data_IF_996985086168
#
_entry.id   IF_996985086168
#
_cell.length_a   1.000
_cell.length_b   1.000
_cell.length_c   1.000
_cell.angle_alpha   90.00
_cell.angle_beta   90.00
_cell.angle_gamma   90.00
#
_symmetry.space_group_name_H-M   'P 1'
#
loop_
_entity.id
_entity.type
_entity.pdbx_description
1 polymer ?
#
# COMPACT_ATOMS: atom_id res chain seq x y z
N UNK A 1 -79.76 51.37 -45.18
CA UNK A 1 -79.48 50.66 -43.89
C UNK A 1 -78.62 49.72 -43.92
N UNK A 2 -77.26 50.48 -42.95
CA UNK A 2 -76.02 50.20 -42.98
C UNK A 2 -75.70 49.96 -41.40
N UNK A 3 -75.91 48.58 -41.29
CA UNK A 3 -74.85 47.84 -39.94
C UNK A 3 -73.54 48.05 -39.82
N UNK A 4 -73.32 49.04 -38.90
CA UNK A 4 -71.93 48.71 -38.69
C UNK A 4 -71.65 48.51 -37.59
N UNK A 5 -71.10 47.27 -37.08
CA UNK A 5 -70.78 46.68 -36.04
C UNK A 5 -69.84 47.31 -35.32
N UNK A 6 -69.90 47.44 -33.59
CA UNK A 6 -68.87 48.11 -33.28
C UNK A 6 -68.52 46.94 -32.15
N UNK A 7 -67.33 46.57 -33.05
CA UNK A 7 -66.45 45.72 -32.14
C UNK A 7 -65.28 46.54 -31.46
N UNK A 8 -65.66 46.51 -29.81
CA UNK A 8 -64.75 47.02 -29.10
C UNK A 8 -63.66 45.94 -28.74
N UNK A 9 -62.61 45.68 -29.70
CA UNK A 9 -61.02 45.40 -28.99
C UNK A 9 -60.64 45.57 -27.75
N UNK A 10 -60.89 44.49 -26.78
CA UNK A 10 -60.42 44.86 -25.44
C UNK A 10 -59.13 44.39 -25.31
N UNK A 11 -58.00 44.97 -25.88
CA UNK A 11 -56.41 44.82 -25.78
C UNK A 11 -56.41 44.54 -24.17
N UNK A 12 -56.21 43.17 -24.01
CA UNK A 12 -55.63 42.83 -22.51
C UNK A 12 -54.22 42.36 -22.81
N UNK A 13 -53.51 43.61 -22.25
CA UNK A 13 -51.89 43.82 -21.65
C UNK A 13 -51.87 42.48 -21.40
N UNK A 14 -51.20 40.74 -22.05
CA UNK A 14 -50.31 40.43 -21.03
C UNK A 14 -49.12 40.98 -20.36
N UNK A 15 -49.48 41.02 -18.89
CA UNK A 15 -48.32 41.58 -18.54
C UNK A 15 -47.24 40.03 -17.97
N UNK A 16 -46.09 40.36 -18.15
CA UNK A 16 -45.24 39.16 -18.25
C UNK A 16 -44.92 39.36 -17.13
N UNK A 17 -45.38 37.81 -16.40
CA UNK A 17 -44.88 37.21 -14.99
C UNK A 17 -43.96 36.93 -15.10
N UNK A 18 -42.17 37.16 -13.90
CA UNK A 18 -41.32 36.91 -14.07
C UNK A 18 -41.15 35.78 -12.97
N UNK A 19 -40.54 34.82 -13.40
CA UNK A 19 -39.80 33.65 -12.52
C UNK A 19 -38.31 33.27 -12.02
N UNK A 20 -38.34 33.00 -10.72
CA UNK A 20 -37.05 32.47 -10.43
C UNK A 20 -36.67 30.92 -9.66
N UNK A 21 -35.85 30.32 -9.71
CA UNK A 21 -35.80 29.02 -8.86
C UNK A 21 -34.03 29.16 -8.82
N UNK A 22 -33.87 29.14 -7.56
CA UNK A 22 -32.84 29.29 -6.63
C UNK A 22 -31.66 28.07 -7.61
N UNK A 23 -30.41 28.76 -7.26
CA UNK A 23 -29.15 28.31 -7.91
C UNK A 23 -28.62 27.27 -7.07
N UNK A 24 -28.53 27.47 -5.93
CA UNK A 24 -28.18 26.64 -5.07
C UNK A 24 -27.58 25.45 -4.57
N UNK A 25 -26.87 24.21 -4.54
CA UNK A 25 -26.54 23.00 -4.80
C UNK A 25 -26.02 22.54 -3.50
N UNK A 26 -25.87 21.08 -2.99
CA UNK A 26 -24.85 20.14 -2.14
C UNK A 26 -23.77 20.55 -2.59
N UNK A 27 -22.62 20.97 -2.23
CA UNK A 27 -21.17 21.40 -2.73
C UNK A 27 -20.41 20.39 -2.76
N UNK A 28 -20.77 19.39 -1.67
CA UNK A 28 -20.35 17.63 -2.09
C UNK A 28 -20.28 16.62 -3.33
N UNK A 29 -21.74 17.01 -3.96
CA UNK A 29 -22.99 16.27 -4.77
C UNK A 29 -22.32 17.32 -5.85
N UNK A 30 -22.12 18.38 -5.87
CA UNK A 30 -21.52 19.31 -7.54
C UNK A 30 -20.04 18.43 -7.71
N UNK A 31 -19.15 18.90 -6.61
CA UNK A 31 -18.02 18.22 -6.73
C UNK A 31 -17.75 16.51 -7.08
N UNK A 32 -19.00 15.72 -6.88
CA UNK A 32 -18.53 14.49 -6.96
C UNK A 32 -19.24 14.16 -8.06
N UNK A 33 -19.73 15.00 -8.82
CA UNK A 33 -20.49 15.05 -10.02
C UNK A 33 -18.98 15.10 -11.04
N UNK A 34 -18.82 16.79 -10.73
CA UNK A 34 -17.29 16.96 -11.42
C UNK A 34 -16.76 15.77 -12.10
N UNK A 35 -16.56 15.52 -10.70
CA UNK A 35 -15.25 14.50 -11.06
C UNK A 35 -15.47 13.17 -11.72
N UNK A 36 -16.67 12.75 -11.75
CA UNK A 36 -17.50 11.16 -12.07
C UNK A 36 -17.63 11.82 -13.10
N UNK A 37 -18.21 13.16 -13.95
CA UNK A 37 -17.94 13.27 -15.48
C UNK A 37 -16.05 13.39 -15.95
N UNK A 38 -15.16 13.80 -15.24
CA UNK A 38 -14.27 13.99 -16.09
C UNK A 38 -13.61 12.28 -16.02
N UNK A 39 -14.07 11.43 -15.14
CA UNK A 39 -13.30 9.96 -15.16
C UNK A 39 -13.77 9.24 -16.32
N UNK A 40 -15.21 9.48 -16.50
CA UNK A 40 -16.02 9.06 -17.92
C UNK A 40 -15.57 9.47 -19.22
N UNK A 41 -15.24 10.49 -19.10
CA UNK A 41 -14.61 11.48 -20.78
C UNK A 41 -12.97 10.70 -20.31
N UNK A 42 -12.47 10.65 -19.62
CA UNK A 42 -10.83 9.84 -19.31
C UNK A 42 -10.78 8.71 -19.77
N UNK A 43 -11.98 8.24 -19.40
CA UNK A 43 -12.31 6.31 -19.38
C UNK A 43 -12.74 6.15 -20.81
N UNK A 44 -13.16 6.99 -21.28
CA UNK A 44 -13.94 6.97 -22.44
C UNK A 44 -12.84 7.36 -24.10
N UNK A 45 -12.08 8.18 -23.13
CA UNK A 45 -11.22 8.63 -24.46
C UNK A 45 -9.91 7.53 -24.80
N UNK A 46 -9.49 6.91 -23.55
CA UNK A 46 -8.65 5.59 -23.43
C UNK A 46 -8.80 4.04 -24.07
N UNK A 47 -10.47 3.76 -24.24
CA UNK A 47 -11.02 2.96 -24.43
C UNK A 47 -11.19 3.29 -26.33
N UNK A 48 -11.87 4.37 -26.22
CA UNK A 48 -11.64 4.92 -27.88
C UNK A 48 -10.28 4.42 -28.46
N UNK A 49 -9.31 4.76 -28.13
CA UNK A 49 -7.58 3.99 -28.17
C UNK A 49 -7.00 2.86 -28.42
N UNK A 50 -8.10 2.24 -27.61
CA UNK A 50 -7.61 0.43 -27.50
C UNK A 50 -8.22 -0.26 -28.78
N UNK A 51 -8.88 0.27 -29.42
CA UNK A 51 -9.52 -0.61 -30.13
C UNK A 51 -9.31 -0.75 -31.80
N UNK A 52 -9.31 -1.50 -32.61
CA UNK A 52 -9.07 -2.18 -33.80
C UNK A 52 -9.08 -0.87 -34.95
N UNK A 53 -10.10 0.22 -34.55
CA UNK A 53 -10.24 1.56 -35.28
C UNK A 53 -9.38 2.38 -34.99
N UNK A 54 -8.70 2.76 -34.10
CA UNK A 54 -7.64 3.81 -33.57
C UNK A 54 -6.03 3.84 -34.36
N UNK A 55 -6.72 4.36 -35.78
CA UNK A 55 -5.12 5.13 -36.62
C UNK A 55 -5.22 6.59 -36.14
N UNK A 56 -4.34 6.74 -34.83
CA UNK A 56 -3.08 7.78 -34.98
C UNK A 56 -4.05 9.19 -33.84
N UNK A 57 -4.45 8.86 -32.75
CA UNK A 57 -5.03 10.24 -32.06
C UNK A 57 -4.49 9.50 -30.77
N UNK A 58 -4.23 10.40 -29.37
CA UNK A 58 -3.24 10.50 -28.36
C UNK A 58 -4.83 10.68 -27.62
N UNK A 59 -4.56 10.42 -26.26
CA UNK A 59 -5.80 10.57 -25.83
C UNK A 59 -6.28 11.78 -25.54
N UNK A 60 -5.39 12.22 -25.24
CA UNK A 60 -5.87 14.29 -25.28
C UNK A 60 -6.83 14.63 -26.48
N UNK A 61 -6.29 14.53 -27.42
CA UNK A 61 -7.15 15.23 -28.62
C UNK A 61 -8.44 14.60 -28.69
N UNK A 62 -8.82 13.32 -28.12
CA UNK A 62 -9.64 12.97 -28.08
C UNK A 62 -11.19 13.30 -27.09
N UNK A 63 -10.42 13.71 -25.91
CA UNK A 63 -10.92 14.40 -24.57
C UNK A 63 -11.75 15.40 -24.78
N UNK A 64 -11.95 16.53 -25.86
CA UNK A 64 -12.48 17.69 -26.24
C UNK A 64 -14.20 16.97 -26.87
N UNK A 65 -13.72 16.43 -27.67
CA UNK A 65 -15.28 15.91 -28.32
C UNK A 65 -15.91 14.88 -27.91
N UNK A 66 -15.54 13.91 -26.25
CA UNK A 66 -15.89 13.38 -25.44
C UNK A 66 -16.54 14.00 -24.46
N UNK A 67 -16.06 15.06 -23.82
CA UNK A 67 -16.81 16.30 -23.51
C UNK A 67 -18.23 16.52 -23.49
N UNK A 68 -17.85 16.95 -25.21
CA UNK A 68 -19.23 17.64 -25.58
C UNK A 68 -20.35 16.55 -25.99
N UNK A 69 -19.70 15.68 -25.87
CA UNK A 69 -20.76 14.22 -26.01
C UNK A 69 -21.69 14.24 -24.96
N UNK A 70 -20.77 13.70 -23.87
CA UNK A 70 -21.36 13.72 -22.55
C UNK A 70 -22.08 14.61 -21.92
N UNK A 71 -21.77 15.84 -22.48
CA UNK A 71 -22.73 17.22 -22.17
C UNK A 71 -24.41 17.21 -23.35
N UNK A 72 -23.92 17.07 -24.19
CA UNK A 72 -25.00 16.50 -25.04
C UNK A 72 -26.16 15.51 -24.44
N UNK A 73 -25.43 14.44 -24.21
CA UNK A 73 -26.33 13.52 -23.35
C UNK A 73 -26.77 13.55 -21.92
N UNK A 74 -26.37 13.77 -21.29
CA UNK A 74 -26.74 14.91 -20.19
C UNK A 74 -27.86 16.14 -20.44
N UNK A 75 -27.31 16.47 -20.94
CA UNK A 75 -28.59 17.95 -21.02
C UNK A 75 -29.41 17.64 -22.27
N UNK A 76 -29.65 16.23 -22.70
CA UNK A 76 -30.64 15.80 -23.52
C UNK A 76 -32.05 15.23 -22.69
N UNK A 77 -32.88 15.61 -23.07
CA UNK A 77 -34.45 15.87 -21.87
C UNK A 77 -35.04 14.88 -23.06
N UNK A 78 -34.88 13.06 -22.93
CA UNK A 78 -35.62 12.64 -23.52
C UNK A 78 -36.90 12.23 -22.70
N UNK A 79 -37.35 12.47 -21.44
CA UNK A 79 -38.52 12.22 -20.66
C UNK A 79 -38.21 12.76 -19.25
N UNK A 80 -39.44 13.94 -18.78
CA UNK A 80 -39.34 15.03 -17.79
C UNK A 80 -39.38 13.92 -16.95
N UNK A 81 -40.21 12.38 -17.07
CA UNK A 81 -40.70 11.48 -16.31
C UNK A 81 -40.11 11.02 -15.51
N UNK A 82 -38.71 10.75 -16.09
CA UNK A 82 -37.70 9.63 -16.06
C UNK A 82 -36.05 10.38 -15.63
N UNK A 83 -36.36 11.64 -15.26
CA UNK A 83 -35.30 12.85 -15.25
C UNK A 83 -34.89 12.48 -13.32
N UNK A 84 -33.86 11.62 -12.88
CA UNK A 84 -34.00 11.72 -11.75
C UNK A 84 -31.76 11.73 -11.28
N UNK A 85 -31.50 11.70 -10.21
CA UNK A 85 -30.23 11.24 -9.65
C UNK A 85 -29.31 10.31 -10.42
N UNK A 86 -30.65 9.05 -10.18
CA UNK A 86 -30.18 7.35 -10.75
C UNK A 86 -30.17 7.43 -11.94
N UNK A 87 -30.90 8.31 -12.74
CA UNK A 87 -30.58 8.13 -14.20
C UNK A 87 -29.76 8.91 -14.63
N UNK A 88 -29.22 10.14 -14.44
CA UNK A 88 -27.75 10.87 -14.35
C UNK A 88 -26.69 9.61 -14.12
N UNK A 89 -26.61 9.22 -13.12
CA UNK A 89 -25.40 8.00 -12.70
C UNK A 89 -25.25 7.43 -13.82
N UNK A 90 -27.15 6.62 -14.17
CA UNK A 90 -26.48 5.33 -15.34
C UNK A 90 -26.19 6.35 -16.78
N UNK A 91 -26.54 7.22 -16.91
CA UNK A 91 -26.30 7.97 -18.40
C UNK A 91 -24.22 8.14 -18.49
N UNK A 92 -23.92 8.48 -17.32
CA UNK A 92 -22.73 8.57 -16.52
C UNK A 92 -22.14 7.17 -17.37
N UNK A 93 -22.33 6.25 -16.50
CA UNK A 93 -21.61 4.80 -16.59
C UNK A 93 -22.30 4.64 -17.76
N UNK A 94 -23.24 4.31 -18.40
CA UNK A 94 -23.19 3.62 -19.96
C UNK A 94 -22.27 4.72 -21.06
N UNK A 95 -21.89 5.82 -20.37
CA UNK A 95 -21.36 6.77 -21.46
C UNK A 95 -19.93 6.34 -21.72
N UNK A 96 -19.70 6.02 -20.33
CA UNK A 96 -18.31 5.38 -19.76
C UNK A 96 -18.14 4.35 -20.36
N UNK A 97 -18.71 3.29 -20.68
CA UNK A 97 -18.46 2.05 -21.12
C UNK A 97 -19.06 1.79 -22.75
N UNK A 98 -19.85 2.68 -23.28
CA UNK A 98 -20.23 2.71 -24.72
C UNK A 98 -19.08 2.32 -25.64
N UNK A 99 -17.66 2.89 -25.32
CA UNK A 99 -16.23 3.01 -26.10
C UNK A 99 -15.88 1.39 -25.12
N UNK A 100 -16.09 0.90 -24.57
CA UNK A 100 -15.08 -0.52 -24.03
C UNK A 100 -15.30 -1.22 -25.47
N UNK A 101 -14.07 -1.79 -25.84
CA UNK A 101 -13.74 -2.44 -26.91
C UNK A 101 -13.16 -3.89 -26.07
N UNK A 102 -13.43 -5.23 -26.68
CA UNK A 102 -12.80 -6.31 -26.30
C UNK A 102 -11.29 -6.46 -26.06
N UNK A 103 -10.67 -5.62 -26.40
CA UNK A 103 -9.27 -5.29 -26.24
C UNK A 103 -9.03 -4.67 -24.97
N UNK A 104 -9.82 -4.16 -24.61
CA UNK A 104 -9.93 -3.23 -23.32
C UNK A 104 -10.26 -4.90 -21.87
N UNK A 105 -10.56 -5.64 -22.14
CA UNK A 105 -11.00 -6.58 -21.20
C UNK A 105 -9.75 -7.71 -20.97
N UNK A 106 -8.78 -7.20 -22.14
CA UNK A 106 -7.54 -8.32 -22.14
C UNK A 106 -6.59 -7.52 -21.68
N UNK A 107 -6.97 -5.71 -21.23
CA UNK A 107 -5.62 -5.29 -20.19
C UNK A 107 -6.15 -5.23 -18.87
N UNK A 108 -4.87 -5.16 -17.93
CA UNK A 108 -5.36 -5.41 -16.55
C UNK A 108 -5.80 -4.15 -16.37
N UNK A 109 -7.26 -4.43 -15.31
CA UNK A 109 -8.00 -2.92 -15.08
C UNK A 109 -7.00 -2.08 -14.37
N UNK A 110 -5.99 -2.60 -13.50
CA UNK A 110 -4.91 -1.65 -12.80
C UNK A 110 -4.29 -0.94 -13.45
N UNK A 111 -4.22 -1.34 -14.87
CA UNK A 111 -3.26 -0.63 -15.81
C UNK A 111 -3.83 0.52 -16.37
N UNK A 112 -4.75 0.67 -16.77
CA UNK A 112 -6.01 1.54 -17.43
C UNK A 112 -6.59 2.89 -16.34
N UNK A 113 -6.91 1.86 -14.62
CA UNK A 113 -6.67 3.03 -13.90
C UNK A 113 -5.48 3.74 -13.39
N UNK A 114 -4.23 3.35 -13.62
CA UNK A 114 -2.89 4.00 -13.61
C UNK A 114 -2.99 5.05 -15.10
N UNK A 115 -3.40 4.65 -16.19
CA UNK A 115 -3.61 5.85 -17.10
C UNK A 115 -4.59 7.15 -17.51
N UNK A 116 -5.54 6.45 -16.40
CA UNK A 116 -6.61 7.80 -16.12
C UNK A 116 -6.22 8.54 -15.05
N UNK A 117 -5.30 7.68 -14.33
CA UNK A 117 -4.59 8.84 -13.16
C UNK A 117 -4.14 9.73 -13.56
N UNK A 118 -2.61 9.40 -14.59
CA UNK A 118 -1.45 9.81 -15.49
C UNK A 118 -2.30 10.65 -15.91
N UNK A 119 -3.60 10.59 -16.88
CA UNK A 119 -4.34 11.48 -17.89
C UNK A 119 -4.90 12.65 -17.29
N UNK A 120 -5.22 12.25 -16.19
CA UNK A 120 -5.71 13.60 -15.29
C UNK A 120 -5.11 14.46 -14.73
N UNK A 121 -3.64 14.02 -14.28
CA UNK A 121 -2.70 14.70 -13.97
C UNK A 121 -1.87 15.37 -14.65
N UNK A 122 -1.96 15.28 -15.72
CA UNK A 122 -1.58 15.58 -17.15
C UNK A 122 -2.24 16.71 -17.57
N UNK A 123 -3.18 16.50 -17.90
CA UNK A 123 -4.47 17.06 -18.65
C UNK A 123 -5.22 18.42 -17.73
N UNK A 124 -5.08 18.18 -16.10
CA UNK A 124 -5.26 19.00 -15.34
C UNK A 124 -4.12 20.09 -15.52
N UNK A 125 -3.18 19.49 -15.51
CA UNK A 125 -1.77 21.12 -15.62
C UNK A 125 -2.15 22.19 -16.72
N UNK A 126 -1.83 23.19 -15.89
CA UNK A 126 -2.30 24.64 -16.29
C UNK A 126 -2.40 24.83 -17.83
N UNK A 127 -1.51 24.57 -18.30
CA UNK A 127 -1.35 24.38 -20.01
C UNK A 127 -2.37 23.66 -20.56
N UNK A 128 -2.32 22.56 -20.50
CA UNK A 128 -2.98 21.58 -20.91
C UNK A 128 -4.57 21.51 -21.07
N UNK A 129 -5.04 21.99 -19.75
CA UNK A 129 -6.38 22.02 -19.29
C UNK A 129 -6.78 23.34 -20.37
N UNK A 130 -6.34 24.46 -20.29
CA UNK A 130 -6.63 25.76 -21.12
C UNK A 130 -7.09 24.95 -22.96
N UNK A 131 -6.10 24.57 -23.16
CA UNK A 131 -6.77 24.23 -24.55
C UNK A 131 -7.22 22.67 -24.66
N UNK A 132 -7.53 21.81 -23.62
CA UNK A 132 -8.49 20.50 -24.16
C UNK A 132 -10.03 21.40 -23.34
N UNK A 133 -9.94 22.71 -22.54
CA UNK A 133 -10.83 22.72 -22.35
C UNK A 133 -12.04 24.39 -23.18
N UNK A 134 -10.93 24.90 -24.06
CA UNK A 134 -11.09 26.07 -24.85
C UNK A 134 -11.79 25.56 -25.86
N UNK A 135 -11.49 24.87 -26.80
CA UNK A 135 -12.02 24.30 -27.90
C UNK A 135 -13.10 23.96 -27.71
N UNK A 136 -13.86 23.70 -27.06
CA UNK A 136 -16.02 23.71 -27.11
C UNK A 136 -15.85 24.85 -25.86
N UNK A 137 -16.36 26.52 -25.80
CA UNK A 137 -16.98 26.66 -25.31
C UNK A 137 -17.02 26.25 -23.89
N UNK A 138 -16.76 25.90 -23.08
CA UNK A 138 -17.96 24.99 -21.54
C UNK A 138 -17.45 25.46 -20.70
N UNK A 139 -16.63 26.38 -20.23
CA UNK A 139 -16.27 26.96 -18.96
C UNK A 139 -15.76 28.27 -18.98
N UNK A 140 -16.50 28.91 -18.98
CA UNK A 140 -16.48 30.78 -18.93
C UNK A 140 -15.79 30.81 -17.08
N UNK A 141 -14.80 30.94 -17.04
CA UNK A 141 -14.36 31.71 -15.93
C UNK A 141 -12.76 31.70 -15.69
N UNK A 142 -11.84 32.95 -15.61
CA UNK A 142 -10.94 32.85 -15.15
C UNK A 142 -9.92 31.73 -14.27
N UNK A 143 -11.38 31.21 -13.59
CA UNK A 143 -10.33 30.01 -13.04
C UNK A 143 -11.22 28.64 -12.98
N UNK A 144 -10.31 27.73 -13.52
CA UNK A 144 -10.52 26.46 -14.49
C UNK A 144 -12.06 25.66 -13.40
N UNK A 145 -11.74 25.98 -11.92
CA UNK A 145 -12.59 24.76 -11.01
C UNK A 145 -13.59 25.29 -11.46
N UNK A 146 -14.15 26.66 -11.59
CA UNK A 146 -15.25 26.95 -10.79
C UNK A 146 -16.27 26.71 -12.23
N UNK A 147 -15.71 26.59 -13.29
CA UNK A 147 -16.55 26.67 -14.38
C UNK A 147 -16.92 25.13 -14.51
N UNK A 148 -16.17 23.92 -14.56
CA UNK A 148 -16.50 22.79 -13.96
C UNK A 148 -17.54 22.40 -13.09
N UNK A 149 -17.17 23.36 -11.87
CA UNK A 149 -18.55 23.15 -10.42
C UNK A 149 -19.56 23.29 -10.80
N UNK A 150 -20.17 24.89 -11.92
CA UNK A 150 -20.86 25.31 -12.30
C UNK A 150 -21.93 24.56 -13.19
N UNK A 151 -21.02 23.92 -13.96
CA UNK A 151 -21.78 22.76 -14.99
C UNK A 151 -22.26 21.76 -14.33
N UNK A 152 -21.69 21.34 -13.49
CA UNK A 152 -22.31 20.12 -12.56
C UNK A 152 -23.06 20.88 -11.78
N UNK A 153 -23.07 21.62 -11.12
CA UNK A 153 -24.80 22.40 -10.18
C UNK A 153 -25.82 22.45 -11.49
N UNK A 154 -25.72 22.89 -12.85
CA UNK A 154 -26.78 22.88 -13.62
C UNK A 154 -27.26 21.82 -13.83
N UNK A 155 -26.39 20.30 -14.33
CA UNK A 155 -26.87 19.42 -14.27
C UNK A 155 -27.53 18.62 -13.24
N UNK A 156 -27.35 18.77 -12.17
CA UNK A 156 -27.87 18.73 -10.94
C UNK A 156 -29.26 19.29 -10.44
N UNK A 157 -29.52 20.38 -10.46
CA UNK A 157 -30.62 21.32 -10.83
C UNK A 157 -31.62 20.82 -11.80
N UNK A 158 -30.95 20.00 -13.10
CA UNK A 158 -31.85 19.13 -14.30
C UNK A 158 -32.29 18.05 -13.41
N UNK A 159 -31.27 17.15 -12.64
CA UNK A 159 -31.69 16.07 -12.74
C UNK A 159 -32.20 15.88 -10.93
N UNK A 160 -32.27 16.60 -10.30
CA UNK A 160 -33.00 16.90 -8.63
C UNK A 160 -34.36 17.95 -8.94
N UNK A 161 -35.09 18.17 -9.81
CA UNK A 161 -36.19 19.00 -10.10
C UNK A 161 -37.29 18.38 -9.00
N UNK A 162 -37.43 17.38 -8.82
CA UNK A 162 -38.70 16.58 -7.76
C UNK A 162 -38.40 16.26 -6.45
N UNK A 163 -37.20 15.87 -6.37
CA UNK A 163 -36.53 15.42 -4.85
C UNK A 163 -36.11 16.32 -4.11
N UNK A 164 -35.70 17.22 -4.42
CA UNK A 164 -34.65 18.44 -3.54
C UNK A 164 -33.61 17.72 -2.97
N UNK A 165 -33.21 16.58 -3.03
CA UNK A 165 -32.04 15.78 -2.69
C UNK A 165 -30.44 16.65 -2.65
N UNK A 166 -29.99 16.96 -4.09
CA UNK A 166 -29.25 17.56 -3.82
C UNK A 166 -29.12 19.12 -4.67
N UNK A 167 -30.31 19.83 -5.10
CA UNK A 167 -30.42 21.18 -5.25
C UNK A 167 -31.79 21.55 -4.29
N UNK A 168 -31.53 22.80 -4.12
CA UNK A 168 -32.73 23.94 -4.16
C UNK A 168 -33.76 23.97 -4.49
N UNK A 169 -35.08 23.41 -4.49
CA UNK A 169 -36.14 23.19 -4.96
C UNK A 169 -37.31 24.74 -4.78
N UNK A 170 -36.55 25.93 -3.90
CA UNK A 170 -37.58 27.49 -4.67
C UNK A 170 -37.74 27.84 -5.65
N UNK A 171 -39.08 27.91 -6.01
CA UNK A 171 -39.14 28.65 -7.51
C UNK A 171 -40.40 29.62 -6.84
N UNK A 172 -40.08 31.10 -7.29
CA UNK A 172 -40.72 31.56 -7.18
C UNK A 172 -41.62 32.90 -8.26
N UNK A 173 -42.40 33.20 -8.26
CA UNK A 173 -43.26 33.85 -9.34
C UNK A 173 -43.85 35.34 -8.87
N UNK A 174 -43.77 36.32 -9.34
CA UNK A 174 -44.55 37.57 -9.23
C UNK A 174 -44.65 38.45 -10.63
N UNK A 175 -45.47 39.14 -10.48
CA UNK A 175 -45.85 40.35 -11.31
C UNK A 175 -45.17 41.44 -11.28
N UNK A 176 -45.04 42.05 -10.20
CA UNK A 176 -43.65 43.08 -9.67
C UNK A 176 -42.30 42.23 -9.00
N UNK A 177 -41.36 43.26 -10.24
CA UNK A 177 -40.31 42.82 -10.16
C UNK A 177 -39.42 42.99 -8.59
N UNK A 178 -39.80 43.73 -7.89
CA UNK A 178 -39.61 44.29 -6.56
C UNK A 178 -39.86 43.40 -5.57
N UNK A 179 -41.03 43.00 -5.70
CA UNK A 179 -41.56 41.74 -4.65
C UNK A 179 -40.95 40.52 -4.82
N UNK A 180 -40.74 40.31 -6.52
CA UNK A 180 -39.79 38.85 -6.92
C UNK A 180 -38.27 39.40 -6.18
N UNK A 181 -37.94 40.40 -6.26
CA UNK A 181 -36.64 40.59 -5.52
C UNK A 181 -36.56 40.50 -4.27
N UNK A 182 -37.46 40.74 -3.61
CA UNK A 182 -37.92 40.29 -2.24
C UNK A 182 -37.85 39.25 -1.54
N UNK A 183 -38.52 38.36 -2.13
CA UNK A 183 -38.40 37.04 -2.16
C UNK A 183 -37.05 35.79 -2.11
N UNK A 184 -36.82 36.49 -3.35
CA UNK A 184 -35.25 36.15 -4.04
C UNK A 184 -34.09 36.47 -2.55
N UNK A 185 -34.67 37.06 -2.09
CA UNK A 185 -33.38 38.29 -0.99
C UNK A 185 -33.89 37.19 0.26
N UNK A 186 -35.09 37.74 0.55
CA UNK A 186 -35.14 36.40 1.93
C UNK A 186 -35.19 35.25 1.64
N UNK A 187 -35.34 35.06 0.75
CA UNK A 187 -34.82 33.00 0.44
C UNK A 187 -33.16 32.62 0.61
N UNK A 188 -32.53 33.67 -0.41
CA UNK A 188 -30.64 33.60 -0.35
C UNK A 188 -30.21 34.14 1.45
N UNK A 189 -30.65 34.80 1.96
CA UNK A 189 -30.17 35.56 3.25
C UNK A 189 -30.31 34.33 4.28
N UNK A 190 -31.76 33.96 4.70
CA UNK A 190 -32.90 33.35 5.37
C UNK A 190 -32.70 31.57 5.32
N UNK A 191 -33.48 31.29 4.00
CA UNK A 191 -34.36 30.05 4.18
C UNK A 191 -33.70 29.25 3.46
N UNK A 192 -32.63 29.67 2.52
CA UNK A 192 -31.80 28.52 1.86
C UNK A 192 -31.38 27.71 2.45
N UNK A 193 -31.40 26.05 2.64
CA UNK A 193 -30.50 25.38 3.15
C UNK A 193 -29.49 24.33 2.64
N UNK A 194 -29.63 25.01 1.11
CA UNK A 194 -28.43 24.56 0.36
C UNK A 194 -27.18 26.02 0.04
N UNK A 195 -27.34 26.56 0.78
CA UNK A 195 -26.18 28.03 0.47
C UNK A 195 -24.47 27.53 0.90
N UNK A 196 -23.64 27.46 0.32
CA UNK A 196 -22.90 26.74 0.86
C UNK A 196 -22.00 28.26 2.09
N UNK A 197 -21.52 27.13 3.00
CA UNK A 197 -21.38 27.49 4.95
C UNK A 197 -19.79 27.19 4.74
N UNK A 198 -18.67 27.58 5.69
CA UNK A 198 -17.34 27.44 5.49
C UNK A 198 -17.84 26.90 7.16
N UNK A 199 -17.02 26.00 7.41
CA UNK A 199 -17.01 25.54 8.85
C UNK A 199 -15.72 26.70 9.76
N UNK A 200 -16.64 26.89 10.86
CA UNK A 200 -15.53 28.24 11.51
C UNK A 200 -14.27 27.70 12.35
N UNK A 201 -14.08 25.99 12.75
CA UNK A 201 -13.54 25.22 12.93
C UNK A 201 -12.46 24.61 12.54
N UNK A 202 -12.73 23.87 11.38
CA UNK A 202 -11.92 22.95 10.05
C UNK A 202 -11.64 23.63 8.56
N UNK A 203 -12.58 24.71 8.52
CA UNK A 203 -12.35 25.51 7.03
C UNK A 203 -12.74 24.72 6.38
N UNK A 204 -13.92 23.51 6.28
CA UNK A 204 -14.43 22.53 5.30
C UNK A 204 -15.73 23.48 4.77
N UNK A 205 -15.99 23.31 3.77
CA UNK A 205 -17.38 24.41 3.17
C UNK A 205 -18.25 22.86 2.23
N UNK A 206 -19.31 23.27 3.06
CA UNK A 206 -20.64 22.21 2.95
C UNK A 206 -21.88 23.42 2.59
N UNK A 207 -23.20 22.81 2.17
CA UNK A 207 -24.45 23.23 2.24
C UNK A 207 -24.49 23.29 3.98
N UNK A 208 -25.47 24.31 4.11
CA UNK A 208 -26.15 24.96 5.58
C UNK A 208 -26.80 23.63 6.21
N UNK A 209 -27.83 22.70 5.25
CA UNK A 209 -28.44 21.54 5.82
C UNK A 209 -27.54 21.00 6.08
N UNK A 210 -26.50 20.69 5.87
CA UNK A 210 -25.62 19.38 6.35
C UNK A 210 -24.56 19.91 7.78
N UNK A 211 -24.60 20.91 8.21
CA UNK A 211 -23.83 22.12 8.68
C UNK A 211 -24.10 20.65 10.20
N UNK A 212 -25.32 20.33 10.81
CA UNK A 212 -25.44 19.53 12.23
C UNK A 212 -24.83 18.35 11.97
N UNK A 213 -24.78 17.23 10.73
CA UNK A 213 -24.11 16.44 11.16
C UNK A 213 -22.38 16.59 10.40
N UNK A 214 -22.14 17.63 9.73
CA UNK A 214 -20.70 17.58 10.04
C UNK A 214 -20.46 18.02 11.31
N UNK A 215 -20.93 19.31 12.38
CA UNK A 215 -20.41 19.36 13.51
C UNK A 215 -20.09 17.59 14.18
N UNK A 216 -21.28 16.80 14.48
CA UNK A 216 -21.50 16.11 15.21
C UNK A 216 -20.69 14.51 14.41
N UNK A 217 -20.65 14.72 13.93
CA UNK A 217 -19.72 13.68 12.73
C UNK A 217 -18.47 13.76 11.75
N UNK A 218 -17.78 14.44 11.68
CA UNK A 218 -17.42 15.09 10.79
C UNK A 218 -16.07 16.09 10.75
N UNK A 219 -16.13 17.06 11.67
CA UNK A 219 -15.56 18.21 12.11
C UNK A 219 -14.23 17.73 12.65
N UNK A 220 -13.09 17.40 12.49
CA UNK A 220 -11.94 17.18 13.07
C UNK A 220 -11.44 17.74 14.36
N UNK A 221 -12.07 19.34 14.59
CA UNK A 221 -12.08 19.86 15.36
C UNK A 221 -13.76 20.35 16.41
N UNK A 222 -14.35 19.53 16.33
CA UNK A 222 -15.54 19.73 17.20
C UNK A 222 -14.73 18.70 18.12
N UNK A 223 -15.27 19.33 19.54
CA UNK A 223 -15.39 19.37 20.95
C UNK A 223 -16.36 17.94 21.40
N UNK A 224 -15.74 17.46 21.60
CA UNK A 224 -16.49 15.42 22.16
C UNK A 224 -16.21 15.19 23.57
N UNK A 225 -17.14 14.79 24.13
CA UNK A 225 -16.76 14.05 25.78
C UNK A 225 -15.45 13.00 25.11
N UNK A 226 -14.62 12.49 25.95
CA UNK A 226 -13.90 11.32 25.81
C UNK A 226 -14.89 10.21 25.92
N UNK A 227 -14.63 9.17 25.29
CA UNK A 227 -15.27 7.62 24.77
C UNK A 227 -15.40 6.98 26.22
N UNK A 228 -13.89 6.94 27.07
CA UNK A 228 -13.67 6.74 28.36
C UNK A 228 -14.46 7.34 29.31
N UNK A 229 -15.42 8.33 29.56
CA UNK A 229 -15.70 9.01 30.11
C UNK A 229 -15.07 9.14 31.49
N UNK A 230 -14.22 10.03 31.34
CA UNK A 230 -13.10 10.43 31.91
C UNK A 230 -13.31 11.62 32.30
N UNK A 231 -14.17 12.84 31.46
CA UNK A 231 -14.96 13.81 32.04
C UNK A 231 -14.08 14.82 31.08
N UNK A 232 -13.15 14.77 30.21
CA UNK A 232 -12.35 15.60 29.94
C UNK A 232 -12.97 15.89 28.31
N UNK A 233 -13.14 16.97 27.96
CA UNK A 233 -13.85 17.47 26.16
C UNK A 233 -12.48 18.05 25.67
N UNK A 234 -12.65 17.16 24.30
CA UNK A 234 -11.20 16.87 23.67
C UNK A 234 -11.69 17.54 21.90
N UNK A 235 -10.63 18.11 21.34
CA UNK A 235 -11.21 17.89 19.97
C UNK A 235 -11.05 16.70 19.19
N UNK A 236 -12.08 16.25 18.54
CA UNK A 236 -12.11 14.98 17.73
C UNK A 236 -10.84 13.82 17.29
N UNK A 237 -9.87 14.79 16.48
CA UNK A 237 -8.91 14.60 16.69
C UNK A 237 -7.41 14.26 16.96
N UNK A 238 -7.92 14.71 18.94
CA UNK A 238 -7.39 14.39 19.85
C UNK A 238 -7.94 13.46 20.77
N UNK A 239 -8.75 12.72 20.17
CA UNK A 239 -9.94 11.52 21.89
C UNK A 239 -9.04 10.52 21.64
N UNK A 240 -7.88 10.22 20.23
CA UNK A 240 -7.64 8.98 20.15
C UNK A 240 -6.04 8.98 20.49
N UNK A 241 -5.47 9.74 20.75
CA UNK A 241 -3.94 10.47 21.72
C UNK A 241 -4.36 10.28 23.11
N UNK A 242 -5.33 10.93 23.26
CA UNK A 242 -5.82 10.78 24.83
C UNK A 242 -6.14 9.83 25.57
N UNK A 243 -7.02 9.21 24.79
CA UNK A 243 -7.66 7.68 25.33
C UNK A 243 -6.60 7.03 25.47
N UNK A 244 -5.65 6.46 24.76
CA UNK A 244 -4.07 5.56 24.38
C UNK A 244 -3.06 6.46 25.26
N UNK A 245 -2.89 7.41 25.92
CA UNK A 245 -1.46 8.06 26.94
C UNK A 245 -1.95 8.70 28.23
N UNK A 246 -3.22 9.78 28.28
CA UNK A 246 -3.53 10.57 28.84
C UNK A 246 -4.60 10.08 29.57
N UNK A 247 -5.49 9.86 29.42
CA UNK A 247 -6.64 9.11 30.01
C UNK A 247 -6.62 8.32 31.46
N UNK A 248 -6.41 8.51 32.45
CA UNK A 248 -6.97 7.98 33.73
C UNK A 248 -7.74 6.75 33.76
N UNK A 249 -9.02 6.82 32.87
CA UNK A 249 -9.78 5.61 32.97
C UNK A 249 -9.38 4.75 31.48
N UNK A 250 -7.96 5.28 30.90
CA UNK A 250 -7.30 4.22 30.04
C UNK A 250 -7.38 2.81 30.72
N UNK A 251 -7.58 1.57 30.37
CA UNK A 251 -6.90 0.43 30.52
C UNK A 251 -5.70 0.17 30.99
N UNK A 252 -5.19 -0.41 32.07
CA UNK A 252 -3.82 -0.39 32.05
C UNK A 252 -4.13 -2.23 32.43
N UNK A 253 -2.95 -2.63 32.11
CA UNK A 253 -2.60 -4.40 32.70
C UNK A 253 -1.70 -4.24 33.52
N UNK A 254 -1.79 -5.28 34.83
CA UNK A 254 -1.45 -5.65 35.65
C UNK A 254 -0.20 -6.40 35.17
N UNK A 255 1.04 -5.57 35.59
CA UNK A 255 2.01 -6.75 35.10
C UNK A 255 1.81 -8.38 35.78
N UNK A 256 1.03 -8.31 36.87
CA UNK A 256 1.12 -9.98 37.40
C UNK A 256 -0.19 -10.50 36.66
N UNK A 257 -0.80 -10.21 35.51
CA UNK A 257 -1.90 -10.63 34.74
C UNK A 257 -1.28 -12.05 34.25
N UNK A 258 -0.22 -12.27 33.71
CA UNK A 258 0.15 -13.65 33.02
C UNK A 258 0.80 -14.80 34.05
N UNK A 259 0.82 -13.93 35.67
CA UNK A 259 0.50 -15.05 36.59
C UNK A 259 -0.76 -15.34 37.26
N UNK A 260 -1.77 -14.82 36.61
CA UNK A 260 -2.82 -15.11 36.77
C UNK A 260 -3.38 -14.05 38.33
N UNK A 261 -3.34 -13.13 38.05
CA UNK A 261 -3.69 -12.02 38.81
C UNK A 261 -5.53 -11.51 38.66
N UNK A 262 -6.16 -12.16 39.75
CA UNK A 262 -6.99 -12.30 39.91
C UNK A 262 -7.88 -10.38 39.99
N UNK A 263 -7.73 -9.45 38.39
CA UNK A 263 -8.39 -8.89 38.63
C UNK A 263 -9.82 -8.59 39.20
N UNK A 264 -10.40 -7.99 39.97
CA UNK A 264 -12.21 -8.18 40.41
C UNK A 264 -12.55 -7.93 39.04
N UNK A 265 -14.04 -7.94 39.00
CA UNK A 265 -14.82 -8.24 37.99
C UNK A 265 -14.58 -6.59 37.47
N UNK A 266 -13.89 -5.73 37.54
CA UNK A 266 -13.65 -4.39 36.88
C UNK A 266 -12.42 -4.49 36.28
N UNK A 267 -12.10 -3.64 35.02
CA UNK A 267 -10.85 -3.63 34.32
C UNK A 267 -10.23 -2.66 34.88
N UNK A 268 -8.41 -2.62 35.41
CA UNK A 268 -7.95 -2.21 35.89
C UNK A 268 -7.86 -0.82 35.00
N UNK A 269 -7.46 0.61 35.44
CA UNK A 269 -7.79 1.71 34.74
C UNK A 269 -6.21 2.22 35.08
N UNK A 270 -5.97 2.92 34.64
CA UNK A 270 -4.55 4.06 35.18
C UNK A 270 -5.00 4.51 36.92
N UNK A 271 -6.26 5.20 36.88
CA UNK A 271 -6.80 5.93 37.94
C UNK A 271 -6.36 4.55 38.81
N UNK A 272 -7.12 3.67 39.22
CA UNK A 272 -6.89 2.31 39.95
C UNK A 272 -6.04 1.44 40.20
N UNK A 273 -4.76 1.62 39.31
CA UNK A 273 -3.56 0.75 39.24
C UNK A 273 -3.13 0.82 40.28
N UNK A 274 -2.46 1.97 40.70
CA UNK A 274 -1.64 1.91 42.35
C UNK A 274 -2.53 1.77 43.58
N UNK A 275 -3.54 1.47 43.53
CA UNK A 275 -4.89 0.85 44.55
C UNK A 275 -4.54 -0.40 44.47
N UNK A 276 -4.82 -0.65 42.91
CA UNK A 276 -4.73 -2.37 42.74
C UNK A 276 -3.49 -3.37 43.11
N UNK A 277 -2.46 -2.77 42.90
CA UNK A 277 -1.01 -2.91 43.69
C UNK A 277 -0.98 -3.37 44.91
N UNK A 278 -1.22 -1.80 45.38
CA UNK A 278 -0.98 -1.66 47.23
C UNK A 278 -1.98 -3.04 47.61
N UNK A 279 -2.77 -3.03 47.31
CA UNK A 279 -4.21 -3.83 48.26
C UNK A 279 -3.68 -5.28 47.52
N UNK A 280 -3.26 -5.63 46.70
CA UNK A 280 -3.75 -6.98 46.08
C UNK A 280 -1.77 -7.44 46.03
N UNK A 281 -0.94 -6.58 47.07
CA UNK A 281 0.53 -7.31 47.54
C UNK A 281 0.62 -8.38 47.24
N UNK A 282 0.33 -8.84 48.34
CA UNK A 282 -0.03 -10.22 48.90
C UNK A 282 -0.04 -10.83 48.04
N UNK A 283 -1.09 -11.13 47.28
CA UNK A 283 -1.66 -12.06 46.15
C UNK A 283 -0.91 -12.04 45.02
N UNK A 284 -0.11 -11.04 44.92
CA UNK A 284 0.81 -11.02 43.87
C UNK A 284 2.16 -11.79 44.24
N UNK A 285 2.70 -11.44 45.56
CA UNK A 285 3.59 -12.21 46.15
C UNK A 285 3.73 -13.63 46.29
N UNK A 286 2.34 -14.20 46.99
CA UNK A 286 1.49 -15.32 46.88
C UNK A 286 2.05 -15.94 45.66
N UNK A 287 1.32 -15.57 44.19
CA UNK A 287 1.15 -16.34 43.53
C UNK A 287 2.43 -16.13 42.45
N UNK A 288 3.48 -14.96 42.59
CA UNK A 288 4.82 -15.38 42.10
C UNK A 288 5.38 -16.67 43.24
N UNK A 289 5.77 -16.64 44.23
CA UNK A 289 5.86 -18.03 44.92
C UNK A 289 5.33 -18.97 44.66
N UNK A 290 4.21 -18.92 44.23
CA UNK A 290 3.33 -20.59 44.27
C UNK A 290 4.04 -20.99 42.70
N UNK A 291 3.64 -20.23 41.94
CA UNK A 291 4.33 -20.43 40.23
C UNK A 291 5.85 -20.42 40.39
N UNK A 292 6.35 -19.30 40.12
CA UNK A 292 7.96 -19.42 40.34
C UNK A 292 8.81 -20.22 41.41
N UNK A 293 8.55 -21.02 42.37
CA UNK A 293 9.42 -21.99 43.38
C UNK A 293 9.78 -23.15 42.22
N UNK A 294 8.32 -23.88 42.31
CA UNK A 294 8.48 -25.38 41.38
C UNK A 294 9.51 -24.78 40.07
N UNK A 295 9.59 -23.46 39.35
CA UNK A 295 10.19 -23.71 38.14
C UNK A 295 12.06 -23.42 38.62
N UNK A 296 11.92 -22.81 39.88
CA UNK A 296 13.40 -22.61 40.33
C UNK A 296 14.13 -23.86 40.53
N UNK A 297 12.92 -24.53 41.96
CA UNK A 297 13.40 -26.22 41.93
C UNK A 297 14.00 -26.94 40.05
N UNK A 298 13.24 -27.07 39.83
CA UNK A 298 13.41 -27.42 38.54
C UNK A 298 14.45 -26.91 37.73
N UNK A 299 14.73 -25.39 37.60
CA UNK A 299 15.89 -25.48 36.90
C UNK A 299 17.43 -25.55 37.96
N UNK A 300 17.43 -25.53 39.31
CA UNK A 300 18.32 -26.07 40.24
C UNK A 300 18.73 -27.59 39.55
N UNK A 301 17.43 -28.07 39.96
CA UNK A 301 17.82 -29.36 38.89
C UNK A 301 18.87 -30.02 37.85
N UNK A 302 17.76 -29.06 37.07
CA UNK A 302 18.69 -29.16 35.36
C UNK A 302 19.94 -28.69 35.21
N UNK A 303 20.58 -27.60 35.87
CA UNK A 303 21.55 -27.16 36.49
C UNK A 303 22.43 -28.02 36.98
N UNK A 304 22.32 -28.86 38.14
CA UNK A 304 23.47 -29.92 38.52
C UNK A 304 23.66 -30.98 37.33
N UNK A 305 22.34 -31.53 37.18
CA UNK A 305 22.20 -32.62 35.78
C UNK A 305 23.31 -31.83 34.48
N UNK A 306 23.27 -30.59 33.97
CA UNK A 306 23.81 -30.20 33.07
C UNK A 306 25.65 -30.05 33.25
N UNK A 307 25.55 -29.53 34.67
CA UNK A 307 26.90 -29.72 35.28
C UNK A 307 27.67 -31.18 35.18
N UNK A 308 27.24 -32.16 36.04
CA UNK A 308 27.59 -33.52 35.92
C UNK A 308 27.86 -33.87 34.21
N UNK A 309 26.78 -33.34 33.45
CA UNK A 309 27.36 -34.36 32.05
C UNK A 309 28.36 -33.63 31.22
N UNK A 310 28.53 -32.34 31.54
CA UNK A 310 29.79 -31.42 31.05
C UNK A 310 30.77 -32.32 31.99
N UNK A 311 30.74 -32.18 32.97
CA UNK A 311 32.21 -33.19 34.02
C UNK A 311 32.74 -34.76 33.32
N UNK A 312 31.18 -35.39 32.94
CA UNK A 312 31.52 -36.80 32.53
C UNK A 312 32.07 -36.40 31.15
N UNK A 313 31.24 -35.85 30.30
CA UNK A 313 31.99 -35.23 28.63
C UNK A 313 33.84 -34.92 29.00
N UNK A 314 33.40 -33.80 29.70
CA UNK A 314 35.39 -33.66 29.44
C UNK A 314 35.91 -34.98 29.76
N UNK A 315 35.38 -35.60 31.14
CA UNK A 315 36.27 -36.69 31.45
C UNK A 315 36.61 -37.60 30.40
N UNK A 316 35.65 -38.31 29.40
CA UNK A 316 35.68 -39.15 28.66
C UNK A 316 36.77 -38.85 27.42
N UNK A 317 36.35 -37.14 27.49
CA UNK A 317 37.38 -36.72 25.87
C UNK A 317 38.48 -36.52 26.16
N UNK A 318 39.07 -36.23 27.59
CA UNK A 318 40.35 -36.35 28.23
C UNK A 318 40.67 -37.97 27.97
N UNK A 319 40.29 -38.72 28.56
CA UNK A 319 40.62 -40.26 27.80
C UNK A 319 40.73 -40.44 26.78
N UNK A 320 39.77 -39.83 26.03
CA UNK A 320 40.22 -39.76 24.48
C UNK A 320 41.30 -39.37 23.77
N UNK A 321 41.59 -38.45 24.14
CA UNK A 321 42.82 -37.79 23.76
C UNK A 321 44.16 -38.27 24.06
N UNK A 322 43.85 -38.69 25.57
CA UNK A 322 44.80 -39.61 25.78
C UNK A 322 45.24 -41.23 25.35
N UNK A 323 44.45 -41.39 25.02
CA UNK A 323 44.46 -42.61 23.90
C UNK A 323 44.78 -42.55 22.56
N UNK A 324 44.32 -41.17 21.63
CA UNK A 324 44.67 -40.94 20.56
C UNK A 324 45.98 -40.43 20.37
N UNK A 325 46.82 -40.38 21.72
CA UNK A 325 48.03 -39.48 21.48
C UNK A 325 48.79 -41.14 21.72
N UNK A 326 48.34 -41.82 22.22
CA UNK A 326 49.15 -43.15 22.35
C UNK A 326 48.83 -43.77 21.13
N UNK A 327 47.78 -43.99 20.33
CA UNK A 327 47.93 -44.87 18.91
C UNK A 327 48.52 -44.15 17.76
N UNK A 328 48.44 -42.55 18.30
CA UNK A 328 49.80 -41.55 17.17
C UNK A 328 51.15 -42.38 17.90
N UNK A 329 51.48 -42.45 19.03
CA UNK A 329 52.87 -42.69 19.22
C UNK A 329 53.60 -43.67 18.81
N UNK A 330 52.45 -45.39 19.08
CA UNK A 330 52.49 -46.19 18.67
C UNK A 330 52.45 -46.60 17.10
N UNK A 331 52.06 -45.39 15.88
CA UNK A 331 52.24 -45.57 14.75
C UNK A 331 53.48 -44.97 14.57
N UNK A 332 53.95 -43.79 14.88
CA UNK A 332 55.49 -43.38 15.00
C UNK A 332 56.44 -44.24 15.35
N UNK A 333 55.95 -45.04 16.16
CA UNK A 333 57.36 -45.95 16.66
C UNK A 333 57.36 -47.09 15.36
N UNK A 334 56.11 -47.97 15.23
CA UNK A 334 56.03 -48.98 14.25
C UNK A 334 56.62 -47.79 12.49
N UNK A 335 56.38 -47.08 12.25
CA UNK A 335 56.86 -46.46 10.76
C UNK A 335 58.34 -46.07 11.12
N UNK A 336 58.97 -45.94 12.47
CA UNK A 336 59.98 -45.44 12.31
C UNK A 336 60.78 -46.87 12.32
N UNK A 337 60.65 -48.13 12.81
CA UNK A 337 60.97 -49.50 12.91
C UNK A 337 61.42 -50.24 11.02
N UNK A 338 60.17 -49.85 10.59
CA UNK A 338 60.03 -50.08 9.05
C UNK A 338 60.79 -49.06 8.26
N UNK A 339 61.08 -48.43 8.72
CA UNK A 339 62.19 -47.30 7.96
C UNK A 339 63.28 -47.78 8.18
N UNK A 340 63.74 -47.90 9.80
CA UNK A 340 65.37 -48.44 9.92
C UNK A 340 65.18 -49.75 9.31
N UNK A 341 64.70 -50.68 9.50
CA UNK A 341 64.53 -51.93 8.52
C UNK A 341 64.97 -51.72 6.93
N UNK A 342 64.28 -50.91 6.22
CA UNK A 342 64.23 -50.23 4.59
C UNK A 342 65.96 -50.12 4.47
N UNK A 343 65.96 -49.34 5.58
CA UNK A 343 67.24 -48.50 4.83
C UNK A 343 68.62 -49.40 5.19
N UNK A 344 68.33 -50.56 6.46
CA UNK A 344 69.09 -51.84 6.34
C UNK A 344 69.24 -52.52 5.11
N UNK A 345 68.53 -52.70 4.27
CA UNK A 345 68.06 -53.73 3.54
C UNK A 345 68.66 -53.17 2.23
N UNK A 346 68.21 -51.45 1.88
CA UNK A 346 68.55 -50.12 1.06
C UNK A 346 70.51 -50.77 1.35
N UNK A 347 71.40 -50.53 2.09
CA UNK A 347 72.85 -50.31 2.57
C UNK A 347 73.24 -51.59 2.48
N UNK A 348 72.13 -53.13 2.58
CA UNK A 348 72.60 -54.26 1.64
C UNK A 348 73.09 -54.67 0.67
N UNK A 349 71.44 -54.17 0.00
CA UNK A 349 71.07 -53.92 -1.68
C UNK A 349 72.87 -53.42 -2.11
N UNK A 350 73.24 -51.84 -1.79
CA UNK A 350 74.33 -51.35 -2.66
C UNK A 350 75.36 -51.72 -2.04
N UNK A 351 75.64 -52.45 -0.73
CA UNK A 351 77.21 -53.66 -0.81
C UNK A 351 77.09 -54.34 -1.64
N UNK A 352 75.83 -55.06 -1.86
CA UNK A 352 76.05 -56.33 -2.81
C UNK A 352 76.04 -55.45 -4.21
N UNK A 353 76.18 -54.58 -4.60
CA UNK A 353 76.15 -54.08 -5.87
C UNK A 353 77.50 -53.83 -6.38
N UNK A 354 78.54 -52.98 -5.06
CA UNK A 354 79.24 -52.29 -5.02
C UNK A 354 80.15 -53.85 -5.20
N UNK A 355 79.56 -55.16 -4.57
CA UNK A 355 80.92 -56.46 -4.37
C UNK A 355 80.80 -56.97 -6.43
N UNK A 356 79.80 -56.97 -6.81
CA UNK A 356 79.30 -57.67 -8.06
C UNK A 356 80.09 -56.47 -8.98
N UNK A 357 80.15 -54.96 -8.91
CA UNK A 357 81.07 -54.06 -9.80
C UNK A 357 82.28 -54.69 -9.54
N UNK A 358 82.99 -55.01 -8.15
CA UNK A 358 84.24 -55.33 -8.31
C UNK A 358 84.75 -56.52 -9.24
N UNK A 359 83.37 -57.74 -8.91
CA UNK A 359 83.95 -58.84 -9.45
C UNK A 359 83.66 -58.60 -11.11
N UNK A 360 82.80 -58.00 -11.31
CA UNK A 360 82.61 -57.43 -12.95
C UNK A 360 84.21 -57.25 -13.27
N UNK A 361 84.60 -55.77 -12.94
CA UNK A 361 85.84 -55.38 -12.94
C UNK A 361 87.05 -55.81 -13.17
N UNK A 362 86.90 -56.98 -12.12
CA UNK A 362 87.87 -58.29 -12.17
C UNK A 362 87.98 -59.64 -13.01
N UNK A 363 86.63 -59.92 -13.71
CA UNK A 363 86.26 -60.15 -14.75
C UNK A 363 86.91 -58.99 -15.95
N UNK A 364 86.37 -58.56 -16.59
CA UNK A 364 86.84 -57.83 -17.65
C UNK A 364 88.48 -57.39 -17.37
N UNK A 365 89.08 -57.16 -16.39
CA UNK A 365 90.62 -57.62 -16.46
C UNK A 365 91.05 -58.71 -17.03
N UNK A 366 90.81 -59.67 -16.14
CA UNK A 366 91.02 -60.96 -17.08
C UNK A 366 90.50 -61.39 -18.62
N UNK A 367 89.39 -61.01 -18.43
CA UNK A 367 88.89 -61.13 -20.37
C UNK A 367 90.06 -60.48 -21.04
N UNK A 368 90.36 -59.05 -20.42
CA UNK A 368 91.80 -57.77 -21.62
C UNK A 368 92.94 -58.94 -21.37
N UNK A 369 93.32 -59.86 -20.27
CA UNK A 369 94.67 -60.78 -20.18
C UNK A 369 94.88 -61.65 -21.36
N UNK A 370 93.39 -62.24 -21.64
CA UNK A 370 92.73 -63.56 -22.18
C UNK A 370 93.28 -63.11 -24.00
N UNK A 371 92.68 -62.07 -24.24
CA UNK A 371 92.70 -61.55 -25.18
C UNK A 371 94.18 -61.01 -25.69
N UNK A 372 94.85 -60.43 -24.78
CA UNK A 372 96.02 -60.26 -24.99
C UNK A 372 96.74 -61.53 -25.46
N UNK A 373 96.83 -62.47 -24.55
CA UNK A 373 96.81 -64.28 -24.84
C UNK A 373 96.69 -64.76 -26.05
N UNK A 374 95.83 -64.16 -26.61
CA UNK A 374 94.85 -64.92 -27.76
C UNK A 374 95.78 -63.99 -29.14
N UNK A 375 95.85 -62.55 -28.64
CA UNK A 375 96.97 -62.25 -30.09
C UNK A 375 97.99 -62.26 -29.98
N UNK A 376 98.91 -62.93 -29.29
CA UNK A 376 100.29 -63.20 -28.85
C UNK A 376 100.41 -64.45 -29.50
N UNK A 377 99.00 -65.31 -29.45
CA UNK A 377 99.14 -67.16 -30.16
C UNK A 377 98.55 -67.01 -31.74
N UNK A 378 97.86 -66.33 -31.98
CA UNK A 378 97.10 -65.13 -33.39
C UNK A 378 98.76 -65.02 -34.27
N UNK A 379 99.93 -64.18 -33.42
CA UNK A 379 100.68 -63.79 -34.20
C UNK A 379 101.74 -65.43 -34.23
N UNK A 380 102.12 -65.84 -33.82
CA UNK A 380 102.70 -67.25 -33.70
C UNK A 380 102.05 -68.23 -34.74
N UNK A 381 100.82 -68.11 -34.89
CA UNK A 381 100.39 -69.22 -35.41
C UNK A 381 100.73 -68.38 -36.95
N UNK A 382 100.75 -67.07 -37.40
CA UNK A 382 101.08 -66.20 -39.04
C UNK A 382 102.37 -66.18 -39.18
N UNK A 383 103.09 -66.86 -37.88
CA UNK A 383 104.36 -66.63 -38.29
C UNK A 383 105.49 -68.19 -38.62
N UNK A 384 104.59 -68.87 -39.10
CA UNK A 384 105.05 -70.81 -39.41
C UNK A 384 104.15 -70.71 -40.75
N UNK A 385 104.36 -69.87 -41.81
CA UNK A 385 104.86 -70.24 -42.90
C UNK A 385 106.28 -70.43 -43.44
#
# INVERSE_FOLDING_TARGET
>A
MISSNDEKETKQKKKSTQSYRCKNCCVFSSKTLADRMLDAICYSAIYAQSGIKSLIKSPHDALPEHAKELLRILKNEEDEQRVSLETLERKIQDFRDRNRSFFTDLTSKQKIEDEVRRLKETSLTQTNAMKTFDLGQMFLAADDDKSREETSKEILRMYDRKKGVASCLFECEAEDAEELRKMIREHEESACEWVEVKCERCDERFSKKFRKRHDEKVCPLFEVECPLKCGTVLKRNQVDLHAMNRCENRAFECPYEKLDCCSPTEPITKKTFDAHVRDNCANHLFTVTQKLFPKLSVLEHEHVRLEKQLHDHSQTSFRNHEKLKRFSEDELKWTKNNFGHVETRLKAAEMALEKERRDTLALMKRIETLEKALMTSSLAARGRK
#
